data_IF_340499753960
#
_entry.id   IF_340499753960
#
_cell.length_a   1.000
_cell.length_b   1.000
_cell.length_c   1.000
_cell.angle_alpha   90.00
_cell.angle_beta   90.00
_cell.angle_gamma   90.00
#
_symmetry.space_group_name_H-M   'P 1'
#
loop_
_entity.id
_entity.type
_entity.pdbx_description
1 polymer ?
#
# COMPACT_ATOMS: atom_id res chain seq x y z
N UNK A 1 4.19 -22.42 6.93
CA UNK A 1 3.91 -20.98 5.97
C UNK A 1 4.44 -19.99 6.64
N UNK A 2 4.88 -19.14 6.41
CA UNK A 2 5.76 -18.39 7.27
C UNK A 2 4.73 -16.89 7.85
N UNK A 3 5.38 -16.74 8.81
CA UNK A 3 5.12 -16.13 9.92
C UNK A 3 4.95 -14.29 9.23
N UNK A 4 4.90 -14.06 7.81
CA UNK A 4 4.87 -12.79 6.91
C UNK A 4 2.75 -12.90 6.49
N UNK A 5 3.03 -14.34 6.14
CA UNK A 5 1.56 -14.75 5.71
C UNK A 5 0.23 -14.29 7.07
N UNK A 6 0.45 -14.74 7.73
CA UNK A 6 -0.44 -14.35 9.00
C UNK A 6 -0.25 -12.73 9.18
N UNK A 7 0.86 -11.98 9.13
CA UNK A 7 0.97 -10.48 9.39
C UNK A 7 0.09 -10.07 8.60
N UNK A 8 0.07 -10.11 7.48
CA UNK A 8 -0.68 -9.83 6.17
C UNK A 8 -2.07 -9.86 6.14
N UNK A 9 -2.11 -10.84 6.54
CA UNK A 9 -3.60 -11.44 7.02
C UNK A 9 -4.67 -10.90 8.27
N UNK A 10 -3.96 -10.30 9.33
CA UNK A 10 -4.27 -9.89 10.69
C UNK A 10 -4.13 -8.03 10.43
N UNK A 11 -3.30 -7.76 9.63
CA UNK A 11 -3.35 -6.31 9.74
C UNK A 11 -4.76 -6.09 8.03
N UNK A 12 -4.95 -7.15 7.32
CA UNK A 12 -6.08 -6.86 6.23
C UNK A 12 -7.32 -7.18 6.94
N UNK A 13 -7.54 -7.65 7.70
CA UNK A 13 -8.86 -7.97 8.74
C UNK A 13 -8.66 -6.70 9.48
N UNK A 14 -8.53 -5.83 10.29
CA UNK A 14 -8.41 -4.85 11.18
C UNK A 14 -8.31 -4.18 10.22
N UNK A 15 -7.95 -3.70 8.99
CA UNK A 15 -8.25 -2.37 8.24
C UNK A 15 -9.75 -3.01 7.39
N UNK A 16 -10.34 -4.01 7.04
CA UNK A 16 -11.61 -4.05 6.77
C UNK A 16 -12.40 -3.95 7.48
N UNK A 17 -12.23 -3.78 9.12
CA UNK A 17 -13.03 -3.55 10.17
C UNK A 17 -13.30 -1.98 10.75
N UNK A 18 -14.16 -1.26 10.76
CA UNK A 18 -14.22 0.03 11.59
C UNK A 18 -13.63 0.63 12.17
N UNK A 19 -13.34 -0.32 13.49
CA UNK A 19 -12.66 -0.50 14.67
C UNK A 19 -12.13 -1.46 15.14
N UNK A 20 -11.17 -2.18 15.61
CA UNK A 20 -10.67 -3.05 16.43
C UNK A 20 -10.93 -2.31 17.93
N UNK A 21 -11.20 -3.53 19.07
CA UNK A 21 -11.19 -3.20 20.17
C UNK A 21 -10.62 -4.15 21.39
N UNK A 22 -9.92 -4.09 22.14
CA UNK A 22 -9.28 -4.84 23.20
C UNK A 22 -9.59 -4.47 24.85
N UNK A 23 -10.35 -5.04 25.40
CA UNK A 23 -10.77 -5.01 26.55
C UNK A 23 -11.61 -3.49 26.94
N UNK A 24 -12.81 -3.48 25.61
CA UNK A 24 -13.63 -2.55 26.01
C UNK A 24 -12.82 -1.29 25.25
N UNK A 25 -11.58 -1.44 24.81
CA UNK A 25 -10.85 -0.30 24.36
C UNK A 25 -10.66 0.20 23.12
N UNK A 26 -10.56 1.19 22.25
CA UNK A 26 -10.61 1.09 20.84
C UNK A 26 -8.65 1.03 20.80
N UNK A 27 -8.03 0.10 19.54
CA UNK A 27 -6.63 -0.18 19.43
C UNK A 27 -6.36 0.31 18.03
N UNK A 28 -5.36 0.59 17.38
CA UNK A 28 -4.92 0.21 16.18
C UNK A 28 -3.72 -0.51 15.85
N UNK A 29 -3.96 -1.52 14.87
CA UNK A 29 -2.99 -2.45 14.74
C UNK A 29 -2.51 -1.88 13.58
N UNK A 30 -0.89 -2.12 13.63
CA UNK A 30 -0.18 -1.13 12.52
C UNK A 30 1.58 -1.82 12.66
N UNK A 31 1.73 -1.95 11.26
CA UNK A 31 2.73 -2.78 10.81
C UNK A 31 3.75 -2.04 12.03
N UNK A 32 5.47 -2.81 12.45
CA UNK A 32 6.24 -2.54 12.57
C UNK A 32 7.44 -2.58 11.65
N UNK A 33 7.66 -0.98 11.23
CA UNK A 33 8.81 -1.17 10.14
C UNK A 33 9.90 -0.59 10.04
N UNK A 34 11.02 -1.13 9.62
CA UNK A 34 12.38 -0.70 9.64
C UNK A 34 11.90 0.80 9.13
N UNK A 35 13.09 2.27 9.35
CA UNK A 35 12.94 3.31 9.38
C UNK A 35 13.09 3.61 8.00
N UNK A 36 14.37 2.78 7.08
CA UNK A 36 14.01 2.40 5.50
C UNK A 36 12.65 2.56 4.79
N UNK A 37 11.74 1.62 5.38
CA UNK A 37 10.91 1.22 4.79
C UNK A 37 9.42 2.14 5.35
N UNK A 38 9.31 2.53 6.42
CA UNK A 38 8.40 4.24 6.59
C UNK A 38 8.89 4.98 5.79
N UNK A 39 10.03 5.52 5.35
CA UNK A 39 11.15 6.78 4.73
C UNK A 39 10.06 6.28 3.20
N UNK A 40 10.67 4.92 2.61
CA UNK A 40 9.92 4.66 1.25
C UNK A 40 8.64 4.83 0.98
N UNK A 41 7.48 4.11 1.89
CA UNK A 41 6.46 4.47 2.03
C UNK A 41 5.63 6.14 1.97
N UNK A 42 6.43 6.62 2.74
CA UNK A 42 6.41 8.11 2.92
C UNK A 42 6.45 8.52 1.61
N UNK A 43 7.42 8.76 0.61
CA UNK A 43 7.78 9.04 -0.74
C UNK A 43 6.74 8.58 -1.60
N UNK A 44 6.76 7.07 -1.53
CA UNK A 44 5.41 6.94 -2.39
C UNK A 44 4.07 7.41 -2.25
N UNK A 45 3.58 8.18 -1.28
CA UNK A 45 2.47 8.72 -1.05
C UNK A 45 2.15 9.74 -2.10
N UNK A 46 2.81 10.55 -2.10
CA UNK A 46 2.20 11.27 -3.30
C UNK A 46 1.63 10.63 -4.46
N UNK A 47 2.35 9.62 -5.14
CA UNK A 47 1.74 9.04 -6.46
C UNK A 47 0.74 8.11 -5.87
N UNK A 48 0.43 7.69 -4.38
CA UNK A 48 -0.73 6.72 -4.28
C UNK A 48 -1.90 7.63 -4.34
N UNK A 49 -1.71 9.15 -3.65
CA UNK A 49 -2.97 10.37 -3.95
C UNK A 49 -3.19 10.51 -5.10
N UNK A 50 -2.44 10.38 -5.71
CA UNK A 50 -2.37 10.62 -7.63
C UNK A 50 -3.53 9.52 -8.43
N UNK A 51 -2.87 8.18 -7.54
CA UNK A 51 -3.08 7.15 -8.43
C UNK A 51 -4.36 6.81 -7.60
N UNK A 52 -5.36 7.71 -6.72
CA UNK A 52 -6.59 7.35 -5.50
C UNK A 52 -7.39 8.18 -6.22
N UNK A 53 -6.64 9.71 -6.76
CA UNK A 53 -7.39 10.66 -7.53
C UNK A 53 -8.00 10.01 -9.16
N UNK A 54 -6.93 8.93 -9.81
CA UNK A 54 -7.28 8.83 -10.96
C UNK A 54 -8.63 7.02 -11.01
N UNK A 55 -8.81 6.63 -10.33
CA UNK A 55 -9.24 5.46 -9.52
C UNK A 55 -9.07 4.19 -9.90
N UNK A 56 -7.68 4.01 -9.81
CA UNK A 56 -6.74 3.05 -10.33
C UNK A 56 -6.99 1.81 -8.66
N UNK A 57 -7.54 2.19 -7.76
CA UNK A 57 -7.82 1.39 -6.60
C UNK A 57 -6.47 0.73 -6.21
N UNK A 58 -5.12 1.94 -5.98
CA UNK A 58 -3.80 1.71 -5.44
C UNK A 58 -4.23 1.18 -4.12
N UNK A 59 -3.37 -0.11 -3.76
CA UNK A 59 -2.80 -0.99 -2.54
C UNK A 59 -1.36 -0.88 -2.10
N UNK A 60 -0.60 -0.70 -1.13
CA UNK A 60 0.12 -0.87 -0.28
C UNK A 60 0.25 -1.77 -0.25
N UNK A 61 1.43 -3.05 -0.31
CA UNK A 61 1.70 -3.99 -0.48
C UNK A 61 2.55 -3.96 0.96
N UNK A 62 2.97 -5.23 1.75
CA UNK A 62 4.09 -5.56 2.85
C UNK A 62 5.29 -5.77 1.64
N UNK A 63 6.63 -5.27 2.03
CA UNK A 63 6.72 -4.42 3.04
C UNK A 63 6.82 -2.83 2.56
N UNK A 64 6.65 -2.43 1.35
CA UNK A 64 6.72 -1.03 0.78
C UNK A 64 6.37 -1.70 -0.82
N UNK A 65 5.91 -2.27 -1.61
CA UNK A 65 5.08 -2.29 -3.07
C UNK A 65 4.28 -1.43 -3.02
N UNK A 66 3.85 -0.75 -4.32
CA UNK A 66 2.93 0.00 -5.05
C UNK A 66 1.96 -0.87 -5.63
N UNK A 67 0.79 -1.23 -5.33
CA UNK A 67 0.25 -1.80 -6.66
C UNK A 67 -1.46 -1.14 -6.98
N UNK A 68 -1.34 -0.96 -8.17
CA UNK A 68 -2.97 -0.59 -8.37
C UNK A 68 -3.75 -1.60 -9.74
N UNK A 69 -4.74 -1.28 -10.28
CA UNK A 69 -5.35 -2.07 -11.01
C UNK A 69 -5.59 -0.90 -12.33
N UNK A 70 -4.78 -1.55 -13.56
CA UNK A 70 -4.82 -0.69 -14.89
C UNK A 70 -5.29 -1.29 -16.21
N UNK A 71 -5.83 -1.01 -17.25
CA UNK A 71 -6.48 -1.74 -17.96
C UNK A 71 -6.95 -3.23 -18.09
N UNK A 72 -7.50 -3.44 -16.72
CA UNK A 72 -7.99 -4.73 -16.22
C UNK A 72 -6.36 -5.80 -15.55
N UNK A 73 -5.59 -5.24 -15.75
CA UNK A 73 -4.61 -6.30 -15.31
C UNK A 73 -3.85 -4.94 -13.15
N UNK A 74 -2.95 -6.28 -13.02
CA UNK A 74 -2.82 -5.24 -11.98
C UNK A 74 -1.15 -5.30 -11.90
N UNK A 75 -0.53 -4.11 -11.56
CA UNK A 75 0.80 -4.00 -11.86
C UNK A 75 1.42 -3.34 -10.28
N UNK A 76 2.70 -4.20 -10.06
CA UNK A 76 3.05 -4.09 -8.77
C UNK A 76 4.53 -3.46 -8.90
N UNK A 77 4.54 -2.45 -8.35
CA UNK A 77 6.45 -1.89 -8.39
C UNK A 77 6.67 -1.99 -6.55
N UNK A 78 8.27 -2.42 -6.83
CA UNK A 78 8.64 -2.59 -5.26
C UNK A 78 9.36 -0.81 -4.77
N UNK A 79 9.70 -0.19 -6.30
CA UNK A 79 10.33 1.07 -5.81
C UNK A 79 9.80 2.14 -6.40
N UNK A 80 10.33 3.38 -6.37
CA UNK A 80 9.36 4.49 -6.77
C UNK A 80 10.10 4.94 -7.93
N UNK A 81 11.57 4.51 -8.00
CA UNK A 81 11.86 5.19 -9.39
C UNK A 81 11.25 4.69 -10.83
N UNK A 82 11.00 3.28 -10.49
CA UNK A 82 10.79 2.37 -11.73
C UNK A 82 8.57 2.87 -11.88
N UNK A 83 7.79 2.90 -11.00
CA UNK A 83 6.99 3.67 -11.12
C UNK A 83 6.67 4.91 -11.36
N UNK A 84 7.76 5.77 -10.95
CA UNK A 84 7.43 7.33 -11.40
C UNK A 84 8.18 6.89 -12.99
N UNK A 85 8.77 6.56 -13.77
CA UNK A 85 9.39 6.02 -15.30
C UNK A 85 7.99 5.45 -15.58
N UNK A 86 7.15 4.64 -15.22
CA UNK A 86 6.10 4.37 -15.76
C UNK A 86 5.00 5.34 -15.49
N UNK A 87 4.81 5.74 -15.28
CA UNK A 87 3.88 7.10 -14.89
C UNK A 87 4.31 8.41 -16.29
N UNK A 88 5.50 8.87 -16.28
CA UNK A 88 5.98 9.32 -17.20
C UNK A 88 6.09 8.94 -18.63
N UNK A 89 6.16 7.50 -18.76
CA UNK A 89 5.75 7.18 -20.11
C UNK A 89 4.61 6.85 -20.35
N UNK A 90 3.45 6.95 -19.62
CA UNK A 90 1.87 6.52 -19.66
C UNK A 90 0.90 8.13 -20.04
N UNK A 91 1.07 8.95 -20.82
CA UNK A 91 0.79 10.42 -21.05
C UNK A 91 -1.08 10.31 -20.17
N UNK A 92 -1.48 9.14 -20.12
CA UNK A 92 -3.05 9.01 -19.63
C UNK A 92 -3.67 9.32 -17.72
N UNK A 93 -1.82 8.97 -17.17
CA UNK A 93 -1.23 8.95 -15.67
C UNK A 93 -0.68 10.48 -15.65
N UNK A 94 -0.55 11.60 -16.13
CA UNK A 94 0.04 12.46 -16.29
C UNK A 94 -1.25 13.45 -15.87
#
# INVERSE_FOLDING_TARGET
MSKIKDKERILTAARERPQVTYKGKPIRLSADFSAETLQARREGHDVFKLLTGKNLQPKILYPSRLSFRMEGEIKSFPDEHKLKEFITKKPVLQ
#
